data_IF_292291114883
#
_entry.id   IF_292291114883
#
_cell.length_a   1.000
_cell.length_b   1.000
_cell.length_c   1.000
_cell.angle_alpha   90.00
_cell.angle_beta   90.00
_cell.angle_gamma   90.00
#
_symmetry.space_group_name_H-M   'P 1'
#
loop_
_entity.id
_entity.type
_entity.pdbx_description
1 polymer ?
#
# COMPACT_ATOMS: atom_id res chain seq x y z
N UNK A 1 -10.43 12.53 18.31
CA UNK A 1 -10.21 12.11 17.00
C UNK A 1 -9.64 10.84 17.18
N UNK A 2 -10.96 10.27 16.26
CA UNK A 2 -10.25 8.41 16.10
C UNK A 2 -10.48 7.82 14.67
N UNK A 3 -8.78 8.04 14.77
CA UNK A 3 -8.19 6.92 13.48
C UNK A 3 -9.03 5.81 13.08
N UNK A 4 -9.86 5.51 11.84
CA UNK A 4 -10.38 4.91 11.30
C UNK A 4 -8.91 4.22 10.28
N UNK A 5 -8.43 3.32 11.56
CA UNK A 5 -7.36 1.92 10.61
C UNK A 5 -8.60 1.65 9.56
N UNK A 6 -8.49 2.15 8.67
CA UNK A 6 -9.15 0.83 7.18
C UNK A 6 -8.60 0.25 7.35
N UNK A 7 -8.08 -1.11 8.01
CA UNK A 7 -7.46 -2.32 7.46
C UNK A 7 -8.05 -3.03 6.04
N UNK A 8 -7.10 -2.50 5.58
CA UNK A 8 -7.40 -3.13 3.93
C UNK A 8 -7.72 -4.84 4.28
N UNK A 9 -8.93 -4.82 3.97
CA UNK A 9 -8.93 -6.28 4.50
C UNK A 9 -9.06 -7.17 2.90
N UNK A 10 -7.86 -7.85 2.81
CA UNK A 10 -7.19 -8.59 1.87
C UNK A 10 -8.60 -9.41 1.50
N UNK A 11 -8.97 -9.43 0.22
CA UNK A 11 -9.21 -10.45 -0.82
C UNK A 11 -8.91 -11.52 -0.63
N UNK A 12 -9.94 -12.94 -0.94
CA UNK A 12 -9.84 -14.72 -0.19
C UNK A 12 -8.04 -14.86 -1.01
N UNK A 13 -7.78 -14.68 -2.54
CA UNK A 13 -6.47 -14.72 -3.14
C UNK A 13 -5.12 -13.70 -2.18
N UNK A 14 -5.60 -12.88 -2.18
CA UNK A 14 -4.63 -11.76 -1.41
C UNK A 14 -4.50 -12.31 0.00
N UNK A 15 -5.62 -13.15 0.74
CA UNK A 15 -5.08 -13.79 2.22
C UNK A 15 -3.89 -14.97 1.33
N UNK A 16 -4.37 -15.74 0.65
CA UNK A 16 -3.45 -17.12 0.00
C UNK A 16 -2.14 -16.54 0.08
N UNK A 17 -2.37 -15.44 -1.09
CA UNK A 17 -0.41 -14.90 -1.74
C UNK A 17 0.17 -14.76 -0.21
N UNK A 18 -0.52 -14.02 0.68
CA UNK A 18 0.41 -13.79 2.14
C UNK A 18 0.52 -14.93 2.78
N UNK A 19 0.00 -16.16 2.86
CA UNK A 19 0.41 -17.04 3.70
C UNK A 19 1.48 -17.94 2.76
N UNK A 20 1.88 -17.39 2.03
CA UNK A 20 2.65 -18.16 0.64
C UNK A 20 4.03 -17.42 1.40
N UNK A 21 4.02 -16.23 1.06
CA UNK A 21 5.19 -15.63 1.55
C UNK A 21 5.54 -15.81 2.82
N UNK A 22 4.68 -15.84 3.62
CA UNK A 22 5.11 -16.02 5.05
C UNK A 22 5.67 -17.28 5.16
N UNK A 23 5.06 -18.53 4.68
CA UNK A 23 5.82 -19.59 4.49
C UNK A 23 7.07 -19.61 4.22
N UNK A 24 7.27 -18.73 2.70
CA UNK A 24 8.36 -18.12 1.60
C UNK A 24 9.52 -17.80 2.63
N UNK A 25 9.12 -16.30 3.50
CA UNK A 25 9.81 -15.64 4.57
C UNK A 25 10.66 -16.95 5.36
N UNK A 26 9.37 -17.97 5.99
CA UNK A 26 10.37 -18.43 7.31
C UNK A 26 11.60 -19.63 6.81
N UNK A 27 11.05 -19.86 5.05
CA UNK A 27 12.34 -20.51 4.40
C UNK A 27 13.08 -20.18 3.99
N UNK A 28 13.37 -18.55 3.95
CA UNK A 28 14.35 -17.34 3.93
C UNK A 28 15.39 -17.41 5.11
N UNK A 29 14.63 -17.32 6.35
CA UNK A 29 15.38 -17.59 7.85
C UNK A 29 16.62 -18.54 7.20
N UNK A 30 16.04 -19.77 7.34
CA UNK A 30 16.93 -21.27 7.09
C UNK A 30 17.59 -20.95 6.12
N UNK A 31 17.86 -20.49 4.67
CA UNK A 31 18.55 -19.68 3.37
C UNK A 31 19.84 -18.90 3.91
N UNK A 32 19.10 -18.08 4.91
CA UNK A 32 19.85 -16.52 5.31
C UNK A 32 21.47 -17.36 6.30
N UNK A 33 21.02 -18.31 7.47
CA UNK A 33 21.42 -19.06 8.15
C UNK A 33 22.82 -19.76 7.09
N UNK A 34 22.55 -20.15 6.36
CA UNK A 34 23.00 -21.06 5.04
C UNK A 34 24.02 -20.00 4.64
N UNK A 35 23.70 -19.25 4.29
CA UNK A 35 24.71 -17.88 3.77
C UNK A 35 25.88 -17.14 4.43
N UNK A 36 25.10 -16.87 5.51
CA UNK A 36 25.77 -16.90 6.51
C UNK A 36 27.37 -17.14 6.75
N UNK A 37 27.45 -18.50 6.82
CA UNK A 37 28.37 -19.66 7.27
C UNK A 37 28.93 -19.89 6.06
N UNK A 38 28.58 -20.15 4.79
CA UNK A 38 28.86 -20.41 3.50
C UNK A 38 29.41 -19.54 2.49
N UNK A 39 28.37 -18.55 2.42
CA UNK A 39 29.18 -17.96 1.05
C UNK A 39 29.77 -16.39 1.62
N UNK A 40 29.07 -15.31 2.90
CA UNK A 40 29.92 -14.70 3.49
C UNK A 40 28.71 -13.94 4.22
N UNK A 41 29.09 -13.68 5.42
CA UNK A 41 28.78 -12.95 6.36
C UNK A 41 27.73 -11.89 6.27
N UNK A 42 28.05 -11.12 5.59
CA UNK A 42 27.40 -9.83 4.55
C UNK A 42 26.46 -9.78 3.73
N UNK A 43 26.62 -10.93 3.56
CA UNK A 43 24.66 -11.92 2.47
C UNK A 43 23.52 -12.15 3.42
N UNK A 44 24.41 -12.99 4.12
CA UNK A 44 23.85 -13.56 5.42
C UNK A 44 22.67 -12.52 6.22
N UNK A 45 23.47 -11.29 6.71
CA UNK A 45 22.70 -9.84 7.41
C UNK A 45 22.12 -9.20 6.23
N UNK A 46 22.21 -9.07 4.80
CA UNK A 46 21.00 -8.79 4.06
C UNK A 46 20.59 -9.36 3.97
N UNK A 47 20.22 -10.53 4.19
CA UNK A 47 19.00 -11.32 3.72
C UNK A 47 18.28 -11.36 4.82
N UNK A 48 18.63 -11.45 6.01
CA UNK A 48 17.79 -11.38 7.40
C UNK A 48 17.02 -10.15 7.34
N UNK A 49 17.83 -8.89 6.91
CA UNK A 49 17.21 -7.81 7.02
C UNK A 49 16.14 -7.19 5.88
N UNK A 50 16.43 -8.31 4.55
CA UNK A 50 15.24 -8.62 3.74
C UNK A 50 14.07 -9.36 4.32
N UNK A 51 14.29 -10.41 4.93
CA UNK A 51 12.94 -11.01 5.59
C UNK A 51 12.38 -10.20 6.58
N UNK A 52 13.11 -9.07 7.65
CA UNK A 52 12.54 -8.43 8.46
C UNK A 52 11.26 -7.01 7.32
N UNK A 53 12.22 -7.21 6.16
CA UNK A 53 11.42 -6.06 5.52
C UNK A 53 10.09 -6.67 4.65
N UNK A 54 9.72 -7.47 4.43
CA UNK A 54 8.90 -8.79 4.24
C UNK A 54 8.26 -9.02 5.16
N UNK A 55 8.25 -9.29 6.30
CA UNK A 55 7.38 -9.59 7.34
C UNK A 55 6.23 -8.38 7.30
N UNK A 56 7.86 -6.63 7.51
CA UNK A 56 6.84 -5.69 7.96
C UNK A 56 5.55 -5.52 6.60
N UNK A 57 6.19 -5.94 5.69
CA UNK A 57 5.26 -5.60 4.02
C UNK A 57 4.11 -6.19 4.62
N UNK A 58 3.93 -7.27 4.44
CA UNK A 58 3.15 -8.43 4.96
C UNK A 58 2.19 -7.89 6.35
N UNK A 59 3.05 -7.47 7.39
CA UNK A 59 1.98 -7.04 8.55
C UNK A 59 1.39 -5.68 8.15
N UNK A 60 1.62 -5.17 7.30
CA UNK A 60 1.43 -3.23 7.32
C UNK A 60 0.43 -3.72 6.07
N UNK A 61 0.15 -5.03 5.44
CA UNK A 61 -0.57 -4.74 3.97
C UNK A 61 0.23 -3.30 3.12
N UNK A 62 1.91 -3.02 2.91
CA UNK A 62 2.07 -1.81 2.57
C UNK A 62 3.10 -2.01 0.96
N UNK A 63 1.87 -1.93 -0.09
CA UNK A 63 2.54 -2.09 -1.32
C UNK A 63 3.99 -1.63 -1.90
N UNK A 64 3.79 -0.24 -1.41
CA UNK A 64 5.67 0.74 -1.38
C UNK A 64 6.99 -0.53 -0.78
N UNK A 65 6.82 -1.17 0.40
CA UNK A 65 7.48 -1.69 0.98
C UNK A 65 8.26 -2.83 0.21
N UNK A 66 6.18 -4.28 -0.38
CA UNK A 66 7.01 -4.96 -1.42
C UNK A 66 7.56 -4.71 -2.12
N UNK A 67 7.40 -3.49 -2.87
CA UNK A 67 8.11 -3.34 -3.79
C UNK A 67 9.53 -3.18 -3.18
N UNK A 68 10.20 -2.58 -2.43
CA UNK A 68 11.25 -2.16 -2.22
C UNK A 68 12.30 -3.70 -2.14
N UNK A 69 11.41 -4.64 -1.33
CA UNK A 69 11.05 -5.98 -1.52
C UNK A 69 11.78 -6.76 -2.56
N UNK A 70 10.49 -6.57 -3.26
CA UNK A 70 10.92 -6.85 -4.97
C UNK A 70 12.46 -6.10 -5.57
N UNK A 71 12.85 -4.89 -5.76
CA UNK A 71 13.90 -4.78 -5.69
C UNK A 71 15.04 -5.09 -4.93
N UNK A 72 15.22 -5.52 -4.11
CA UNK A 72 16.03 -5.74 -3.47
C UNK A 72 16.31 -7.60 -3.56
N UNK A 73 15.67 -8.34 -3.93
CA UNK A 73 15.55 -9.63 -4.55
C UNK A 73 16.25 -9.28 -5.32
N UNK A 74 15.93 -8.89 -6.54
CA UNK A 74 15.72 -8.67 -8.03
C UNK A 74 17.34 -8.49 -8.62
N UNK A 75 18.01 -6.91 -7.24
CA UNK A 75 19.74 -7.00 -7.07
C UNK A 75 20.44 -8.36 -6.68
N UNK A 76 19.94 -8.88 -5.49
CA UNK A 76 20.47 -10.17 -4.86
C UNK A 76 20.75 -11.16 -5.87
N UNK A 77 19.68 -11.22 -6.81
CA UNK A 77 19.50 -12.04 -8.17
C UNK A 77 20.67 -11.51 -8.93
N UNK A 78 20.63 -10.43 -9.13
CA UNK A 78 22.33 -10.14 -10.33
C UNK A 78 22.95 -10.54 -9.87
N UNK A 79 23.64 -10.02 -8.55
CA UNK A 79 25.04 -10.25 -7.51
C UNK A 79 25.16 -12.06 -7.53
N UNK A 80 24.05 -12.78 -7.53
CA UNK A 80 24.53 -14.34 -7.14
C UNK A 80 24.75 -14.69 -8.73
N UNK A 81 24.36 -14.12 -9.99
CA UNK A 81 24.29 -14.45 -11.37
C UNK A 81 25.93 -14.40 -11.16
N UNK A 82 26.70 -12.96 -11.28
CA UNK A 82 27.41 -12.57 -11.56
C UNK A 82 28.63 -13.29 -10.48
N UNK A 83 28.42 -13.68 -9.45
CA UNK A 83 29.54 -14.12 -8.57
C UNK A 83 29.25 -15.68 -8.85
N UNK A 84 28.32 -16.50 -9.37
CA UNK A 84 28.41 -17.46 -9.89
C UNK A 84 29.26 -17.47 -11.36
N UNK A 85 28.94 -16.86 -11.75
CA UNK A 85 29.26 -16.67 -13.36
C UNK A 85 31.21 -16.59 -12.96
N UNK A 86 31.35 -15.93 -12.28
CA UNK A 86 32.91 -15.96 -12.09
C UNK A 86 33.33 -17.25 -11.39
N UNK A 87 32.74 -17.27 -10.27
CA UNK A 87 32.79 -19.03 -9.77
C UNK A 87 33.16 -20.24 -11.03
N UNK A 88 32.32 -20.33 -12.22
CA UNK A 88 32.36 -21.20 -13.53
C UNK A 88 33.98 -20.79 -14.20
N UNK A 89 33.59 -19.66 -14.21
CA UNK A 89 34.97 -18.94 -15.17
C UNK A 89 36.43 -19.37 -14.32
N UNK A 90 36.61 -19.63 -12.85
CA UNK A 90 37.92 -19.84 -12.50
C UNK A 90 37.90 -20.99 -12.22
N UNK A 91 36.84 -21.95 -12.08
CA UNK A 91 37.20 -23.87 -12.48
C UNK A 91 37.10 -23.58 -13.83
N UNK A 92 37.04 -23.17 -15.13
CA UNK A 92 37.74 -23.21 -16.32
C UNK A 92 38.69 -22.69 -16.16
N UNK A 93 39.47 -21.88 -15.71
CA UNK A 93 41.12 -21.23 -15.87
C UNK A 93 41.88 -21.84 -15.21
N UNK A 94 41.53 -23.43 -14.00
CA UNK A 94 42.21 -23.98 -13.39
C UNK A 94 42.92 -23.10 -11.79
N UNK A 95 42.27 -22.41 -12.25
CA UNK A 95 43.13 -21.45 -11.07
C UNK A 95 42.46 -21.43 -9.54
N UNK A 96 42.82 -22.57 -8.38
CA UNK A 96 42.19 -22.51 -7.63
C UNK A 96 42.04 -21.93 -6.80
N UNK A 97 40.49 -21.47 -6.61
CA UNK A 97 40.26 -20.78 -5.43
C UNK A 97 40.34 -21.23 -4.33
N UNK A 98 41.42 -20.60 -3.48
CA UNK A 98 41.60 -20.65 -2.05
C UNK A 98 40.15 -19.93 -1.37
N UNK A 99 39.10 -20.60 -1.15
CA UNK A 99 38.44 -20.64 -0.43
C UNK A 99 38.76 -21.06 0.82
N UNK A 100 38.60 -19.78 2.00
CA UNK A 100 39.10 -20.54 2.99
C UNK A 100 38.51 -21.28 4.18
N UNK A 101 37.26 -22.38 3.10
CA UNK A 101 36.78 -22.84 3.73
C UNK A 101 36.35 -24.39 3.95
N UNK A 102 37.10 -24.79 4.86
CA UNK A 102 37.67 -26.29 5.54
C UNK A 102 36.31 -26.80 5.51
N UNK A 103 35.61 -27.58 4.60
CA UNK A 103 35.08 -28.89 4.48
C UNK A 103 34.54 -29.94 3.78
N UNK A 104 35.09 -29.65 2.46
CA UNK A 104 34.73 -30.43 1.27
C UNK A 104 35.90 -30.76 0.12
N UNK A 105 36.21 -31.97 -0.11
CA UNK A 105 36.85 -32.04 -0.59
C UNK A 105 36.29 -31.84 -2.68
N UNK A 106 35.15 -31.04 -2.31
CA UNK A 106 34.94 -30.15 -3.99
C UNK A 106 33.25 -29.80 -3.66
N UNK A 107 33.50 -28.66 -3.18
CA UNK A 107 32.65 -27.37 -2.58
C UNK A 107 32.09 -26.42 -3.66
N UNK A 108 32.64 -26.48 -4.84
CA UNK A 108 31.94 -26.02 -6.45
C UNK A 108 31.01 -27.06 -6.54
N UNK A 109 30.93 -27.95 -6.62
CA UNK A 109 29.73 -28.47 -6.81
C UNK A 109 28.19 -28.43 -5.41
N UNK A 110 28.20 -28.38 -4.90
CA UNK A 110 27.36 -28.04 -3.44
C UNK A 110 26.86 -26.73 -3.76
N UNK A 111 28.13 -25.45 -3.95
CA UNK A 111 28.00 -24.36 -3.83
C UNK A 111 26.89 -24.05 -5.11
N UNK A 112 27.12 -24.71 -6.19
CA UNK A 112 25.95 -24.34 -7.48
C UNK A 112 24.84 -24.90 -7.45
N UNK A 113 24.70 -25.69 -6.74
CA UNK A 113 23.41 -26.43 -6.21
C UNK A 113 22.43 -25.51 -5.36
N UNK A 114 23.33 -24.97 -4.54
CA UNK A 114 22.68 -24.42 -3.25
C UNK A 114 22.34 -23.21 -4.07
N UNK A 115 22.76 -22.11 -4.79
CA UNK A 115 22.82 -21.05 -5.96
C UNK A 115 21.77 -21.01 -6.53
N UNK A 116 21.35 -22.23 -7.11
CA UNK A 116 20.34 -22.56 -8.08
C UNK A 116 19.17 -22.75 -7.24
N UNK A 117 19.52 -23.30 -5.70
CA UNK A 117 18.03 -23.58 -4.91
C UNK A 117 17.75 -22.30 -4.60
N UNK A 118 18.89 -21.08 -4.32
CA UNK A 118 18.41 -19.42 -3.80
C UNK A 118 17.81 -19.37 -4.79
N UNK A 119 18.00 -19.06 -6.23
CA UNK A 119 17.61 -18.76 -7.25
C UNK A 119 15.68 -18.92 -7.94
N UNK A 120 15.95 -20.25 -7.63
CA UNK A 120 14.61 -20.87 -7.67
C UNK A 120 13.79 -20.31 -6.53
N UNK A 121 14.12 -19.97 -5.47
CA UNK A 121 13.42 -19.73 -4.46
C UNK A 121 13.23 -17.61 -4.52
N UNK A 122 14.18 -16.90 -4.77
CA UNK A 122 14.12 -15.58 -5.14
C UNK A 122 12.97 -15.70 -6.39
N UNK A 123 12.98 -16.19 -7.76
CA UNK A 123 11.94 -16.19 -8.26
C UNK A 123 10.25 -16.56 -7.63
N UNK A 124 10.13 -17.22 -6.90
CA UNK A 124 9.08 -17.73 -6.61
C UNK A 124 8.30 -16.28 -5.16
N UNK A 125 9.55 -16.05 -4.85
CA UNK A 125 9.67 -14.93 -3.81
C UNK A 125 9.17 -13.68 -4.54
N UNK A 126 9.50 -13.38 -6.06
CA UNK A 126 9.09 -12.14 -6.42
C UNK A 126 7.91 -12.08 -7.02
N UNK A 127 7.40 -13.38 -7.90
CA UNK A 127 6.12 -13.67 -8.25
C UNK A 127 4.80 -13.29 -7.34
N UNK A 128 5.16 -13.99 -6.12
CA UNK A 128 4.09 -14.23 -5.08
C UNK A 128 4.43 -12.68 -4.84
N UNK A 129 4.78 -12.02 -4.23
CA UNK A 129 4.87 -10.53 -4.21
C UNK A 129 4.88 -9.64 -5.34
N UNK A 130 4.84 -9.76 -6.20
CA UNK A 130 4.07 -9.23 -7.42
C UNK A 130 2.47 -9.75 -7.36
N UNK A 131 2.29 -10.57 -7.54
CA UNK A 131 1.03 -11.16 -7.02
C UNK A 131 0.57 -10.48 -6.27
N UNK A 132 0.54 -10.57 -5.04
CA UNK A 132 0.15 -9.44 -3.58
C UNK A 132 0.38 -8.66 -3.83
N UNK A 133 1.15 -7.55 -4.47
CA UNK A 133 1.51 -5.69 -4.81
C UNK A 133 0.37 -6.03 -5.47
N UNK A 134 -0.26 -6.53 -6.39
CA UNK A 134 -1.17 -6.38 -7.66
C UNK A 134 -2.76 -6.03 -6.87
N UNK A 135 -2.92 -6.91 -5.83
CA UNK A 135 -4.17 -7.18 -5.11
C UNK A 135 -4.18 -6.17 -4.08
N UNK A 136 -2.98 -5.18 -3.50
CA UNK A 136 -2.84 -4.54 -2.67
C UNK A 136 -3.28 -2.99 -2.82
N UNK A 137 -2.85 -2.99 -4.36
CA UNK A 137 -2.69 -1.41 -5.16
C UNK A 137 -4.40 -1.59 -5.53
N UNK A 138 -4.79 -2.68 -6.22
CA UNK A 138 -5.95 -2.27 -6.78
C UNK A 138 -7.48 -2.71 -5.87
N UNK A 139 -7.04 -2.55 -4.29
CA UNK A 139 -7.61 -2.40 -3.20
C UNK A 139 -7.78 -0.89 -2.76
N UNK A 140 -6.73 -0.29 -2.96
CA UNK A 140 -6.81 1.14 -3.04
C UNK A 140 -7.17 2.31 -3.70
N UNK A 141 -6.73 1.66 -5.09
CA UNK A 141 -7.60 2.36 -6.46
C UNK A 141 -9.46 1.99 -5.85
N UNK A 142 -10.10 0.95 -5.75
CA UNK A 142 -11.23 0.92 -5.73
C UNK A 142 -11.85 1.42 -4.35
N UNK A 143 -11.17 1.48 -3.37
CA UNK A 143 -11.26 2.30 -2.22
C UNK A 143 -11.48 4.02 -2.29
N UNK A 144 -10.30 4.22 -3.25
CA UNK A 144 -10.22 5.94 -3.35
C UNK A 144 -11.10 6.21 -4.04
N UNK A 145 -11.91 5.53 -5.32
CA UNK A 145 -13.26 5.70 -6.26
C UNK A 145 -14.16 5.57 -5.43
N UNK A 146 -14.30 4.76 -4.44
CA UNK A 146 -15.53 4.81 -3.52
C UNK A 146 -16.01 5.78 -2.79
N UNK A 147 -14.95 6.18 -2.63
CA UNK A 147 -14.87 7.66 -1.29
C UNK A 147 -15.23 8.87 -2.19
N UNK A 148 -14.71 8.76 -3.46
CA UNK A 148 -15.20 10.33 -4.22
C UNK A 148 -16.68 10.14 -4.58
N UNK A 149 -17.10 8.81 -5.10
CA UNK A 149 -18.77 8.42 -4.85
C UNK A 149 -19.35 9.04 -4.16
N UNK A 150 -19.15 8.18 -2.33
CA UNK A 150 -19.75 9.06 -1.67
C UNK A 150 -19.64 10.55 -1.27
N UNK A 151 -19.21 11.00 -1.73
CA UNK A 151 -18.36 12.24 -1.30
C UNK A 151 -19.31 13.45 -2.29
N UNK A 152 -19.38 12.80 -3.65
CA UNK A 152 -20.37 13.72 -4.49
C UNK A 152 -21.74 13.49 -4.12
N UNK A 153 -21.90 11.81 -4.15
CA UNK A 153 -23.40 12.23 -2.98
C UNK A 153 -23.60 12.89 -2.01
N UNK A 154 -22.81 12.77 -1.40
CA UNK A 154 -23.44 14.06 0.08
C UNK A 154 -23.08 15.66 -0.37
N UNK A 155 -22.55 15.92 -1.20
CA UNK A 155 -22.75 17.13 -1.90
C UNK A 155 -23.89 17.29 -2.35
N UNK A 156 -24.54 16.56 -3.59
CA UNK A 156 -25.65 16.51 -4.24
C UNK A 156 -27.29 16.72 -3.07
N UNK A 157 -26.89 15.65 -1.82
CA UNK A 157 -27.92 15.91 -1.49
C UNK A 157 -27.51 17.13 -0.22
N UNK A 158 -26.81 17.90 0.14
CA UNK A 158 -26.71 19.14 0.64
C UNK A 158 -26.97 20.02 -0.31
N UNK A 159 -26.70 20.15 -2.08
CA UNK A 159 -27.21 21.11 -2.76
C UNK A 159 -29.13 20.94 -3.13
N UNK A 160 -29.07 19.34 -2.54
CA UNK A 160 -31.04 19.29 -2.54
C UNK A 160 -31.46 19.79 -1.84
N UNK A 161 -30.84 19.99 -0.67
CA UNK A 161 -31.35 19.90 0.95
C UNK A 161 -31.59 21.60 1.06
N UNK A 162 -30.50 22.16 0.60
CA UNK A 162 -30.41 23.81 0.21
C UNK A 162 -31.70 24.02 -0.71
N UNK A 163 -31.83 23.39 -1.98
CA UNK A 163 -32.86 24.25 -2.69
C UNK A 163 -34.11 23.93 -2.47
N UNK A 164 -34.74 22.99 -1.46
CA UNK A 164 -35.58 22.61 -0.67
C UNK A 164 -36.25 23.79 0.57
N UNK A 165 -35.11 24.34 1.34
CA UNK A 165 -35.37 25.37 2.40
C UNK A 165 -35.40 26.56 1.76
N UNK A 166 -35.15 26.70 0.38
CA UNK A 166 -35.21 28.23 -0.28
C UNK A 166 -36.60 28.19 -1.19
N UNK A 167 -37.37 27.12 -1.06
CA UNK A 167 -39.09 26.95 -1.61
C UNK A 167 -39.69 26.81 -0.38
N UNK A 168 -39.63 27.26 0.99
CA UNK A 168 -40.64 27.35 1.63
C UNK A 168 -40.53 28.68 2.14
N UNK A 169 -40.88 29.88 1.68
CA UNK A 169 -41.27 31.16 1.93
C UNK A 169 -42.30 31.30 1.86
N UNK A 170 -43.61 30.79 2.67
CA UNK A 170 -44.59 31.49 2.79
C UNK A 170 -45.37 32.60 2.87
N UNK A 171 -45.74 33.12 1.78
CA UNK A 171 -46.33 34.30 1.30
C UNK A 171 -46.63 35.64 2.70
N UNK A 172 -45.81 35.79 3.27
CA UNK A 172 -46.58 36.74 4.67
C UNK A 172 -46.22 37.90 4.82
N UNK A 173 -46.05 38.71 3.74
CA UNK A 173 -46.04 40.30 3.67
C UNK A 173 -47.13 40.43 2.47
N UNK A 174 -48.02 40.96 2.91
CA UNK A 174 -48.82 41.93 2.02
C UNK A 174 -50.13 41.95 2.40
N UNK A 175 -50.72 41.96 4.10
CA UNK A 175 -51.95 42.24 4.26
C UNK A 175 -51.86 43.61 5.83
N UNK A 176 -51.06 44.04 5.68
CA UNK A 176 -51.13 45.23 6.64
C UNK A 176 -51.18 46.60 5.39
N UNK A 177 -52.07 46.79 4.73
CA UNK A 177 -52.06 48.54 4.45
C UNK A 177 -53.83 48.92 4.11
N UNK A 178 -55.02 48.50 4.80
CA UNK A 178 -56.29 48.85 4.60
C UNK A 178 -56.71 49.48 5.81
N UNK A 179 -56.13 49.73 6.68
CA UNK A 179 -57.11 50.46 7.75
C UNK A 179 -56.18 51.86 8.09
N UNK A 180 -55.66 52.41 7.33
CA UNK A 180 -54.35 53.94 7.62
C UNK A 180 -55.53 54.81 6.60
N UNK A 181 -56.36 54.58 5.38
CA UNK A 181 -56.79 55.93 4.66
C UNK A 181 -57.92 56.18 5.02
N UNK A 182 -58.28 55.27 6.71
CA UNK A 182 -59.95 55.64 6.84
C UNK A 182 -59.80 56.85 8.23
N UNK A 183 -59.03 57.06 8.63
CA UNK A 183 -58.28 58.16 9.71
C UNK A 183 -57.54 59.32 9.50
N UNK A 184 -57.67 59.83 8.61
CA UNK A 184 -57.24 61.20 8.14
C UNK A 184 -58.67 62.10 7.42
N UNK A 185 -59.78 61.95 8.49
CA UNK A 185 -60.73 63.13 7.86
C UNK A 185 -61.88 63.01 9.17
N UNK A 186 -61.16 63.52 10.20
CA UNK A 186 -61.62 63.34 11.55
C UNK A 186 -60.59 64.45 12.81
N UNK A 187 -60.27 65.76 12.28
CA UNK A 187 -59.84 66.05 13.54
C UNK A 187 -59.02 67.25 12.54
N UNK A 188 -59.72 68.58 12.22
CA UNK A 188 -58.81 70.27 12.43
C UNK A 188 -59.88 71.18 11.31
N UNK A 189 -60.58 71.29 11.30
CA UNK A 189 -61.63 72.57 11.38
C UNK A 189 -62.13 73.10 12.99
N UNK A 190 -61.03 73.77 13.24
CA UNK A 190 -61.19 74.84 14.52
C UNK A 190 -60.07 75.87 14.37
N UNK A 191 -60.08 76.72 13.67
CA UNK A 191 -59.89 78.07 13.90
C UNK A 191 -59.98 78.81 12.74
N UNK A 192 -61.27 79.63 12.63
CA UNK A 192 -61.09 81.20 12.09
C UNK A 192 -61.24 82.21 12.96
N UNK A 193 -60.94 83.38 12.37
CA UNK A 193 -60.65 84.70 12.98
C UNK A 193 -59.38 84.67 14.12
N UNK A 194 -58.79 86.13 14.32
CA UNK A 194 -59.05 87.17 13.59
C UNK A 194 -57.44 87.60 12.76
#
# INVERSE_FOLDING_TARGET
MGGQDSHLYLTGKGREYKKVLDFLGIFQVFLSIIELFLLSPMRGVLEMAMILLLNYALKNNSYRILVMYMLLIFKSTVDLLSELGLLIQKKIQGISIQQDTILYDDPTGFIVVLVLLILTFYAMANTFSFLLYREIKQQKYDMAQARNEDQEDRIIEEENKSQEDDEIVPNRHFAINESLSERISFGQRASLSE
#
